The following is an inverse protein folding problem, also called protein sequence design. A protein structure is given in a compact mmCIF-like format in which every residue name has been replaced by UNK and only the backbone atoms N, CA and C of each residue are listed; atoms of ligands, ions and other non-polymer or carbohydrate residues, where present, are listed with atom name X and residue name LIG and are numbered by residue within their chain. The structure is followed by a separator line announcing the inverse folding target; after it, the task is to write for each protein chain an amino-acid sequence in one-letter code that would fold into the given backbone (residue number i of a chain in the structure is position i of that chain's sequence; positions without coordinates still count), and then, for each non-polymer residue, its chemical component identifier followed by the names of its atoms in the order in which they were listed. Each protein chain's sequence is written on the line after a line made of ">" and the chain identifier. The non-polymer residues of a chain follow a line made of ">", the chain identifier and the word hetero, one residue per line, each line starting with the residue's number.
data_IF_321134555416
#
_entry.id   IF_321134555416
#
_cell.length_a   1.000
_cell.length_b   1.000
_cell.length_c   1.000
_cell.angle_alpha   90.00
_cell.angle_beta   90.00
_cell.angle_gamma   90.00
#
_symmetry.space_group_name_H-M   'P 1'
#
loop_
_entity.id
_entity.type
_entity.pdbx_description
1 polymer ?
#
# COMPACT_ATOMS: atom_id res chain seq x y z
N UNK A 1 8.40 2.51 24.49
CA UNK A 1 8.03 3.53 23.51
C UNK A 1 9.81 4.88 23.11
N UNK A 2 10.17 4.84 22.68
CA UNK A 2 11.55 5.57 22.29
C UNK A 2 11.72 5.73 21.03
N UNK A 3 12.41 6.64 20.31
CA UNK A 3 13.19 6.62 18.93
C UNK A 3 13.93 5.09 18.54
N UNK A 4 14.07 4.90 17.21
CA UNK A 4 14.27 3.49 17.04
C UNK A 4 16.33 3.42 17.15
N UNK A 5 16.82 4.87 17.12
CA UNK A 5 18.23 4.94 17.03
C UNK A 5 18.91 4.75 18.61
N UNK A 6 17.66 4.34 19.52
CA UNK A 6 18.21 4.22 21.07
C UNK A 6 17.31 2.94 21.46
N UNK A 7 17.24 2.02 20.42
CA UNK A 7 16.31 0.81 20.80
C UNK A 7 17.54 -0.24 21.90
N UNK A 8 17.47 -0.79 22.81
CA UNK A 8 18.20 -1.63 23.61
C UNK A 8 17.58 -2.94 23.66
N UNK A 9 16.29 -3.57 22.90
CA UNK A 9 15.54 -4.67 23.36
C UNK A 9 16.50 -5.62 21.54
N UNK A 10 16.65 -6.76 22.25
CA UNK A 10 16.97 -8.00 20.99
C UNK A 10 15.59 -7.63 19.96
N UNK A 11 16.29 -8.05 18.68
CA UNK A 11 16.04 -7.93 17.62
C UNK A 11 15.15 -9.33 16.71
N UNK A 12 14.98 -10.35 17.14
CA UNK A 12 15.15 -11.45 16.60
C UNK A 12 14.74 -11.57 14.75
N UNK A 13 15.70 -12.26 14.37
CA UNK A 13 15.07 -12.38 12.51
C UNK A 13 14.30 -14.08 12.79
N UNK A 14 13.38 -13.44 11.78
CA UNK A 14 12.23 -15.04 11.57
C UNK A 14 12.31 -14.89 10.28
N UNK A 15 12.24 -16.71 9.97
CA UNK A 15 12.23 -16.90 8.41
C UNK A 15 10.61 -17.63 8.38
N UNK A 16 10.72 -18.42 7.18
CA UNK A 16 9.88 -19.05 6.25
C UNK A 16 11.44 -19.95 5.22
N UNK A 17 10.72 -21.73 5.64
CA UNK A 17 11.25 -22.36 4.61
C UNK A 17 11.14 -23.76 4.78
N UNK A 18 11.40 -24.50 3.77
CA UNK A 18 10.44 -25.57 3.62
C UNK A 18 9.76 -26.78 4.52
N UNK A 19 10.00 -26.40 5.93
CA UNK A 19 9.44 -27.34 7.05
C UNK A 19 8.14 -25.98 7.71
N UNK A 20 8.28 -24.67 7.82
CA UNK A 20 8.08 -23.99 7.91
C UNK A 20 7.39 -23.07 6.79
N UNK A 21 6.10 -23.08 6.44
CA UNK A 21 6.04 -22.76 5.01
C UNK A 21 5.70 -20.97 5.22
N UNK A 22 5.27 -20.15 4.02
CA UNK A 22 4.75 -18.98 3.83
C UNK A 22 4.26 -18.47 2.58
N UNK A 23 3.46 -19.16 1.90
CA UNK A 23 3.17 -18.86 0.91
C UNK A 23 2.78 -17.42 -0.03
N UNK A 24 1.82 -17.10 1.04
CA UNK A 24 1.53 -15.37 1.01
C UNK A 24 2.47 -15.02 1.38
N UNK A 25 3.41 -14.70 2.26
CA UNK A 25 4.72 -13.83 2.66
C UNK A 25 5.91 -14.03 1.24
N UNK A 26 5.80 -15.20 0.53
CA UNK A 26 6.74 -15.75 -0.62
C UNK A 26 6.09 -14.76 -1.52
N UNK A 27 4.85 -15.31 -2.14
CA UNK A 27 4.02 -14.51 -2.70
C UNK A 27 4.24 -13.24 -3.17
N UNK A 28 3.86 -12.93 -1.79
CA UNK A 28 4.02 -10.91 -2.14
C UNK A 28 5.39 -10.57 -2.18
N UNK A 29 6.23 -11.21 -1.67
CA UNK A 29 8.03 -10.98 -2.15
C UNK A 29 8.21 -10.99 -3.27
N UNK A 30 7.61 -12.34 -4.03
CA UNK A 30 8.03 -12.50 -5.66
C UNK A 30 7.03 -11.34 -6.13
N UNK A 31 6.07 -11.22 -6.26
CA UNK A 31 5.21 -10.03 -6.80
C UNK A 31 6.23 -8.54 -6.56
N UNK A 32 6.16 -8.20 -5.73
CA UNK A 32 6.89 -7.13 -5.16
C UNK A 32 8.17 -6.72 -6.17
N UNK A 33 9.25 -7.83 -6.13
CA UNK A 33 10.81 -7.97 -6.62
C UNK A 33 10.03 -8.01 -8.32
N UNK A 34 8.97 -8.68 -8.96
CA UNK A 34 8.60 -8.91 -10.46
C UNK A 34 8.19 -7.26 -10.60
N UNK A 35 7.17 -6.70 -9.99
CA UNK A 35 7.00 -5.16 -10.37
C UNK A 35 8.22 -4.17 -10.38
N UNK A 36 9.18 -4.44 -9.29
CA UNK A 36 10.27 -3.71 -9.36
C UNK A 36 11.47 -4.12 -10.33
N UNK A 37 11.35 -5.44 -10.89
CA UNK A 37 12.37 -5.41 -12.16
C UNK A 37 11.60 -4.79 -13.13
N UNK A 38 10.21 -4.52 -13.31
CA UNK A 38 9.97 -3.93 -14.46
C UNK A 38 10.38 -2.71 -14.75
N UNK A 39 9.95 -1.92 -13.17
CA UNK A 39 10.50 -0.27 -13.24
C UNK A 39 12.01 -0.29 -13.29
N UNK A 40 12.63 -1.16 -12.75
CA UNK A 40 14.61 -0.90 -13.05
C UNK A 40 14.76 -1.11 -14.68
N UNK A 41 13.69 -2.06 -15.39
CA UNK A 41 14.03 -2.66 -16.96
C UNK A 41 15.35 -1.37 -17.67
N UNK A 42 14.74 -0.43 -17.43
CA UNK A 42 15.12 0.74 -18.30
C UNK A 42 15.89 1.43 -17.86
N UNK A 43 16.59 1.47 -16.53
CA UNK A 43 17.69 2.03 -15.64
C UNK A 43 19.03 1.20 -15.42
N UNK A 44 18.39 0.50 -14.66
CA UNK A 44 19.33 -0.70 -14.48
C UNK A 44 19.07 -2.01 -14.70
N UNK A 45 19.19 -2.83 -15.59
CA UNK A 45 18.91 -3.75 -16.69
C UNK A 45 19.70 -4.96 -15.72
N UNK A 46 20.58 -4.85 -15.37
CA UNK A 46 21.15 -6.14 -14.34
C UNK A 46 20.54 -5.96 -13.06
N UNK A 47 20.37 -5.19 -12.35
CA UNK A 47 19.68 -5.13 -11.30
C UNK A 47 18.16 -5.42 -11.43
N UNK A 48 17.55 -5.44 -12.67
CA UNK A 48 15.88 -5.76 -12.63
C UNK A 48 16.01 -7.15 -13.21
N UNK A 49 17.14 -7.83 -14.09
CA UNK A 49 17.31 -9.23 -13.51
C UNK A 49 17.99 -10.02 -12.60
N UNK A 50 18.59 -9.23 -11.55
CA UNK A 50 18.86 -9.91 -10.41
C UNK A 50 17.24 -9.95 -9.62
N UNK A 51 16.72 -9.02 -9.62
CA UNK A 51 15.38 -8.65 -9.11
C UNK A 51 14.12 -9.97 -9.37
N UNK A 52 14.50 -10.05 -10.97
CA UNK A 52 13.59 -10.97 -11.30
C UNK A 52 13.84 -12.52 -11.22
N UNK A 53 15.33 -12.63 -11.15
CA UNK A 53 15.39 -14.31 -10.61
C UNK A 53 15.31 -14.16 -9.80
N UNK A 54 15.18 -13.24 -8.29
CA UNK A 54 14.79 -13.73 -7.13
C UNK A 54 13.29 -14.00 -6.75
N UNK A 55 12.29 -13.08 -7.77
CA UNK A 55 11.09 -12.99 -7.64
C UNK A 55 10.43 -14.72 -8.63
N UNK A 56 10.87 -15.49 -9.18
CA UNK A 56 11.30 -17.04 -9.56
C UNK A 56 11.30 -17.74 -8.67
N UNK A 57 12.31 -17.33 -8.28
CA UNK A 57 12.86 -17.88 -6.49
C UNK A 57 11.83 -18.23 -5.75
N UNK A 58 11.21 -17.14 -5.36
CA UNK A 58 10.33 -17.28 -4.48
C UNK A 58 9.13 -17.60 -4.40
N UNK A 59 8.86 -17.07 -5.59
CA UNK A 59 7.15 -17.80 -6.28
C UNK A 59 7.25 -19.55 -6.51
N UNK A 60 8.26 -19.75 -6.68
CA UNK A 60 8.44 -21.33 -6.79
C UNK A 60 8.53 -21.91 -5.65
N UNK A 61 8.99 -20.91 -4.67
CA UNK A 61 9.32 -21.67 -2.99
C UNK A 61 7.57 -21.57 -2.49
N UNK A 62 6.82 -20.15 -2.66
CA UNK A 62 5.49 -20.26 -2.25
C UNK A 62 4.68 -21.68 -2.74
N UNK A 63 4.46 -21.89 -4.22
CA UNK A 63 4.19 -22.80 -5.38
C UNK A 63 3.98 -24.15 -4.43
N UNK A 64 5.96 -24.50 -4.37
CA UNK A 64 5.90 -25.85 -3.78
C UNK A 64 5.52 -25.74 -2.37
N UNK A 65 6.26 -24.90 -1.23
CA UNK A 65 5.79 -25.32 0.49
C UNK A 65 4.52 -24.90 0.73
N UNK A 66 3.21 -24.95 0.37
CA UNK A 66 2.07 -24.38 0.90
C UNK A 66 2.15 -24.07 2.06
N UNK A 67 1.25 -22.67 2.93
CA UNK A 67 1.32 -22.53 4.07
C UNK A 67 0.85 -21.28 4.53
N UNK A 68 0.37 -20.48 5.47
CA UNK A 68 0.17 -19.15 6.02
C UNK A 68 1.67 -19.15 6.44
N UNK A 69 1.95 -17.95 6.23
CA UNK A 69 3.30 -17.27 7.13
C UNK A 69 3.33 -16.82 8.74
N UNK A 70 1.72 -16.87 8.98
CA UNK A 70 1.51 -16.31 10.37
C UNK A 70 1.46 -17.52 10.97
N UNK A 71 1.28 -19.09 10.62
CA UNK A 71 1.19 -20.15 11.19
C UNK A 71 2.71 -20.77 11.92
N UNK A 72 3.73 -19.82 11.01
CA UNK A 72 5.04 -20.17 10.77
C UNK A 72 5.69 -19.53 11.50
N UNK A 73 5.20 -18.02 11.84
CA UNK A 73 5.87 -17.13 12.60
C UNK A 73 4.28 -16.56 13.57
N UNK A 74 4.26 -17.06 14.55
CA UNK A 74 3.29 -16.78 15.17
C UNK A 74 3.12 -14.95 15.73
N UNK A 75 4.01 -14.76 16.01
CA UNK A 75 4.58 -13.74 16.75
C UNK A 75 4.31 -12.30 15.72
N UNK A 76 4.06 -13.14 14.25
CA UNK A 76 3.87 -11.94 13.53
C UNK A 76 2.09 -12.29 13.15
N UNK A 77 1.37 -13.12 13.12
CA UNK A 77 0.06 -13.47 14.09
C UNK A 77 -1.11 -12.53 14.24
N UNK A 78 -0.32 -11.62 15.50
CA UNK A 78 -0.72 -10.62 16.70
C UNK A 78 -0.99 -9.56 15.54
N UNK A 79 -0.51 -9.37 14.30
CA UNK A 79 -0.13 -7.99 14.00
C UNK A 79 -0.46 -8.11 13.16
N UNK A 80 -0.25 -8.78 11.82
CA UNK A 80 -0.39 -9.04 10.36
C UNK A 80 -1.09 -10.42 10.15
N UNK A 81 -1.72 -11.26 10.68
CA UNK A 81 -2.41 -12.52 10.36
C UNK A 81 -2.78 -12.47 8.71
N UNK A 82 -2.53 -13.75 8.09
CA UNK A 82 -2.75 -14.12 7.16
C UNK A 82 -4.72 -14.43 7.38
N UNK A 83 -5.09 -13.38 6.94
CA UNK A 83 -7.14 -13.79 6.70
C UNK A 83 -7.49 -14.20 6.05
N UNK A 84 -6.71 -14.07 4.61
CA UNK A 84 -7.20 -13.92 3.06
C UNK A 84 -6.82 -15.47 2.91
N UNK A 85 -5.45 -16.11 3.30
CA UNK A 85 -4.70 -17.00 3.16
C UNK A 85 -3.73 -16.84 2.35
N UNK A 86 -3.50 -17.59 1.13
CA UNK A 86 -2.06 -17.30 0.41
C UNK A 86 -2.60 -17.40 -1.14
N UNK A 87 -3.82 -17.72 -1.11
CA UNK A 87 -4.29 -18.41 -3.03
C UNK A 87 -4.30 -16.69 -4.06
N UNK A 88 -4.89 -15.58 -3.15
CA UNK A 88 -4.48 -15.23 -3.75
C UNK A 88 -2.77 -14.22 -4.23
N UNK A 89 -2.45 -14.34 -2.88
CA UNK A 89 -1.18 -13.96 -3.37
C UNK A 89 -0.07 -14.81 -4.57
N UNK A 90 -1.00 -15.93 -4.09
CA UNK A 90 -0.22 -16.54 -5.90
C UNK A 90 -0.85 -16.52 -6.86
N UNK A 91 -2.07 -15.79 -6.77
CA UNK A 91 -2.44 -15.35 -8.24
C UNK A 91 -1.91 -13.77 -8.57
N UNK A 92 -1.71 -13.34 -7.59
CA UNK A 92 -0.87 -11.63 -7.46
C UNK A 92 0.46 -12.09 -8.12
N UNK A 93 1.15 -12.81 -7.65
CA UNK A 93 2.54 -13.08 -7.72
C UNK A 93 2.96 -13.44 -9.16
N UNK A 94 1.91 -14.36 -9.22
CA UNK A 94 2.06 -15.07 -10.93
C UNK A 94 1.96 -13.82 -12.00
N UNK A 95 1.02 -13.32 -11.37
CA UNK A 95 0.11 -12.06 -12.66
C UNK A 95 1.71 -11.21 -12.70
N UNK A 96 2.27 -10.51 -11.80
CA UNK A 96 3.71 -9.65 -11.66
C UNK A 96 4.46 -10.30 -12.80
N UNK A 97 4.64 -11.65 -12.36
CA UNK A 97 5.40 -12.59 -12.70
C UNK A 97 5.23 -12.60 -14.53
N UNK A 98 3.85 -12.59 -14.81
CA UNK A 98 3.60 -12.51 -16.23
C UNK A 98 4.45 -11.35 -16.79
N UNK A 99 3.48 -10.20 -16.23
CA UNK A 99 3.93 -9.09 -17.08
C UNK A 99 5.46 -8.57 -16.57
N UNK A 100 6.53 -9.38 -16.10
CA UNK A 100 7.57 -9.08 -16.09
C UNK A 100 8.26 -9.83 -17.35
N UNK A 101 7.83 -10.91 -17.56
CA UNK A 101 8.23 -12.49 -18.60
C UNK A 101 7.95 -12.58 -19.70
N UNK A 102 6.19 -12.28 -20.16
CA UNK A 102 5.58 -12.57 -20.82
C UNK A 102 5.17 -14.02 -20.94
N UNK A 103 5.65 -14.98 -19.97
CA UNK A 103 5.82 -16.11 -19.73
C UNK A 103 4.01 -16.75 -19.83
N UNK A 104 3.48 -17.15 -20.63
CA UNK A 104 1.87 -17.90 -20.55
C UNK A 104 1.80 -18.34 -19.48
N UNK A 105 3.11 -19.06 -19.11
CA UNK A 105 2.84 -20.27 -17.41
C UNK A 105 2.74 -19.27 -16.62
N UNK A 106 3.03 -18.48 -16.16
CA UNK A 106 2.39 -17.46 -15.15
C UNK A 106 0.76 -16.88 -15.08
N UNK A 107 0.49 -16.61 -16.25
CA UNK A 107 -1.00 -16.25 -16.80
C UNK A 107 -1.39 -17.25 -16.31
N UNK A 108 -1.49 -18.56 -16.70
CA UNK A 108 -2.45 -19.50 -16.66
C UNK A 108 -2.19 -19.86 -15.14
N UNK A 109 -1.33 -19.55 -14.39
CA UNK A 109 -1.47 -19.89 -13.02
C UNK A 109 -2.37 -19.03 -12.50
N UNK A 110 -1.95 -17.84 -12.38
CA UNK A 110 -3.06 -16.38 -12.15
C UNK A 110 -4.09 -16.64 -12.36
N UNK A 111 -4.82 -17.36 -13.28
CA UNK A 111 -5.80 -17.84 -13.83
C UNK A 111 -6.69 -18.60 -12.68
N UNK A 112 -5.81 -19.75 -13.01
CA UNK A 112 -5.80 -20.93 -11.92
C UNK A 112 -5.96 -20.48 -10.60
N UNK A 113 -5.53 -19.48 -10.04
CA UNK A 113 -5.62 -19.31 -8.56
C UNK A 113 -6.78 -18.25 -8.06
N UNK A 114 -6.61 -17.36 -8.95
CA UNK A 114 -7.78 -16.18 -9.03
C UNK A 114 -9.46 -16.24 -8.15
N UNK A 115 -9.30 -16.41 -6.60
CA UNK A 115 -11.08 -16.53 -6.05
C UNK A 115 -11.92 -15.68 -6.34
N UNK A 116 -11.82 -14.71 -7.14
CA UNK A 116 -12.69 -13.73 -7.98
C UNK A 116 -12.75 -12.70 -6.49
N UNK A 117 -13.68 -11.87 -6.56
CA UNK A 117 -13.49 -10.52 -5.88
C UNK A 117 -14.77 -10.13 -4.96
N UNK A 118 -15.14 -10.44 -3.79
CA UNK A 118 -15.89 -9.26 -3.13
C UNK A 118 -15.92 -8.15 -3.06
N UNK A 119 -17.06 -7.83 -3.72
CA UNK A 119 -17.33 -5.80 -3.90
C UNK A 119 -17.33 -5.38 -2.55
N UNK A 120 -17.55 -5.86 -0.98
CA UNK A 120 -17.90 -5.64 -0.03
C UNK A 120 -16.60 -5.26 0.81
N UNK A 121 -15.03 -5.74 0.06
CA UNK A 121 -13.73 -5.52 0.33
C UNK A 121 -12.74 -4.87 -0.40
N UNK A 122 -11.75 -4.42 0.26
CA UNK A 122 -10.98 -3.75 -1.19
C UNK A 122 -9.17 -4.34 -0.86
N UNK A 123 -8.50 -3.63 -1.88
CA UNK A 123 -7.03 -4.38 -2.19
C UNK A 123 -6.49 -3.96 -0.42
N UNK A 124 -6.05 -4.82 0.28
CA UNK A 124 -4.72 -4.23 1.15
C UNK A 124 -3.70 -5.11 1.16
N UNK A 125 -2.72 -5.21 2.35
CA UNK A 125 -1.63 -5.75 2.50
C UNK A 125 -2.17 -7.46 2.59
N UNK A 126 -3.84 -7.62 3.47
CA UNK A 126 -3.72 -9.05 3.47
C UNK A 126 -4.85 -9.69 2.35
N UNK A 127 -5.47 -9.05 1.48
CA UNK A 127 -6.18 -8.94 -0.05
C UNK A 127 -5.91 -8.85 -1.02
N UNK A 128 -5.64 -9.74 -2.67
CA UNK A 128 -5.02 -8.78 -3.31
C UNK A 128 -5.74 -9.35 -4.64
N UNK A 129 -7.21 -9.93 -4.46
CA UNK A 129 -7.78 -9.98 -5.62
C UNK A 129 -8.22 -9.19 -6.14
N UNK A 130 -8.86 -7.93 -5.66
CA UNK A 130 -8.87 -6.80 -6.22
C UNK A 130 -8.03 -6.30 -7.90
N UNK A 131 -6.71 -6.18 -7.40
CA UNK A 131 -5.41 -5.82 -7.71
C UNK A 131 -4.94 -6.85 -9.04
N UNK A 132 -5.16 -7.71 -8.76
CA UNK A 132 -5.20 -9.39 -9.60
C UNK A 132 -6.22 -9.48 -10.21
N UNK A 133 -7.36 -8.98 -10.18
CA UNK A 133 -8.62 -8.63 -11.35
C UNK A 133 -8.45 -7.81 -12.66
N UNK A 134 -8.15 -6.59 -11.77
CA UNK A 134 -7.46 -4.99 -12.64
C UNK A 134 -6.61 -5.67 -13.58
N UNK A 135 -5.56 -6.67 -13.53
CA UNK A 135 -4.56 -6.89 -14.02
C UNK A 135 -4.65 -8.27 -14.92
N UNK A 136 -5.64 -9.32 -14.71
CA UNK A 136 -6.27 -10.15 -15.90
C UNK A 136 -7.36 -9.28 -16.40
N UNK A 137 -8.09 -8.66 -16.19
CA UNK A 137 -9.14 -7.78 -17.02
C UNK A 137 -7.69 -6.98 -18.21
N UNK A 138 -7.23 -6.33 -17.81
CA UNK A 138 -5.88 -5.61 -18.77
C UNK A 138 -5.46 -6.87 -19.45
N UNK A 139 -4.74 -7.96 -19.27
CA UNK A 139 -4.20 -8.72 -19.64
C UNK A 139 -4.55 -10.11 -20.47
N UNK A 140 -6.25 -10.42 -20.68
CA UNK A 140 -6.68 -10.86 -21.48
C UNK A 140 -8.12 -10.72 -21.89
N UNK A 141 -9.05 -10.66 -22.96
CA UNK A 141 -9.96 -10.63 -23.41
C UNK A 141 -11.30 -11.05 -22.63
N UNK A 142 -11.07 -11.62 -21.33
CA UNK A 142 -11.85 -12.72 -20.82
C UNK A 142 -13.00 -11.58 -19.99
N UNK A 143 -14.06 -11.27 -20.27
CA UNK A 143 -15.71 -10.54 -19.84
C UNK A 143 -15.42 -10.42 -18.39
N UNK A 144 -15.46 -12.41 -17.72
CA UNK A 144 -15.46 -12.60 -17.14
C UNK A 144 -14.72 -11.65 -15.44
N UNK A 145 -13.34 -11.43 -16.11
CA UNK A 145 -12.81 -10.57 -14.88
C UNK A 145 -13.12 -9.09 -14.92
N UNK A 146 -13.77 -8.68 -15.92
CA UNK A 146 -13.90 -6.88 -15.92
C UNK A 146 -15.46 -6.66 -15.56
N UNK A 147 -16.49 -7.94 -15.23
CA UNK A 147 -17.54 -7.89 -14.45
C UNK A 147 -17.37 -7.67 -13.09
N UNK A 148 -16.62 -8.57 -12.75
CA UNK A 148 -16.21 -8.55 -11.74
C UNK A 148 -15.31 -7.44 -11.08
N UNK A 149 -14.56 -6.82 -11.31
CA UNK A 149 -14.14 -5.57 -11.17
C UNK A 149 -14.60 -4.38 -11.16
N UNK A 150 -15.67 -4.67 -12.60
CA UNK A 150 -16.68 -3.17 -12.17
C UNK A 150 -17.77 -3.77 -11.58
N UNK A 151 -18.34 -4.67 -10.80
CA UNK A 151 -19.02 -5.03 -9.93
C UNK A 151 -18.46 -4.29 -8.81
N UNK A 152 -17.23 -4.44 -8.63
CA UNK A 152 -16.69 -4.09 -6.81
C UNK A 152 -16.60 -2.64 -7.35
N UNK A 153 -16.21 -1.83 -7.95
CA UNK A 153 -16.01 -0.53 -8.93
C UNK A 153 -17.66 0.06 -8.39
N UNK A 154 -18.57 -0.49 -8.62
CA UNK A 154 -19.60 -0.03 -8.85
C UNK A 154 -20.15 -0.03 -7.40
N UNK A 155 -19.95 -1.00 -6.89
CA UNK A 155 -20.30 -1.16 -5.16
C UNK A 155 -19.67 0.19 -4.55
N UNK A 156 -18.21 0.63 -4.83
CA UNK A 156 -17.28 1.18 -4.09
C UNK A 156 -17.89 2.82 -4.30
N UNK A 157 -18.44 3.37 -5.47
CA UNK A 157 -18.86 4.45 -5.84
C UNK A 157 -20.19 4.75 -5.75
N UNK A 158 -20.82 3.95 -5.03
CA UNK A 158 -22.28 3.85 -4.77
C UNK A 158 -22.37 4.94 -4.32
N UNK A 159 -22.82 6.03 -3.88
CA UNK A 159 -23.11 7.39 -3.01
C UNK A 159 -24.55 7.17 -2.37
N UNK A 160 -25.21 5.99 -3.17
CA UNK A 160 -26.97 6.10 -2.90
C UNK A 160 -27.34 5.36 -1.84
N UNK A 161 -26.21 4.79 -1.29
CA UNK A 161 -26.91 3.77 0.09
C UNK A 161 -26.94 2.40 -0.09
N UNK A 162 -26.45 1.88 -1.49
CA UNK A 162 -26.93 0.74 -1.47
C UNK A 162 -25.56 -0.02 -1.75
N UNK A 163 -24.23 1.00 -1.54
CA UNK A 163 -23.19 0.59 -1.80
C UNK A 163 -21.93 0.42 -0.62
N UNK A 164 -20.59 0.62 -0.71
CA UNK A 164 -20.00 0.92 0.59
C UNK A 164 -20.89 2.18 1.51
N UNK A 165 -20.44 2.33 3.06
CA UNK A 165 -20.82 3.19 3.44
C UNK A 165 -19.96 4.21 3.36
N UNK A 166 -20.95 5.52 3.19
CA UNK A 166 -20.09 7.09 2.65
C UNK A 166 -20.49 7.59 3.95
N UNK A 167 -19.41 8.93 4.45
CA UNK A 167 -19.78 9.74 5.19
C UNK A 167 -20.29 10.82 4.48
N UNK A 168 -21.01 11.79 5.47
CA UNK A 168 -22.03 12.80 4.72
C UNK A 168 -20.75 13.56 4.12
N UNK A 169 -19.55 13.76 4.52
CA UNK A 169 -18.21 14.34 3.33
C UNK A 169 -17.92 13.68 2.10
N UNK A 170 -18.80 12.20 1.58
CA UNK A 170 -18.14 11.70 0.28
C UNK A 170 -17.29 10.29 0.70
N UNK A 171 -16.12 10.50 1.94
CA UNK A 171 -15.64 9.45 2.48
C UNK A 171 -16.12 7.94 1.97
N UNK A 172 -15.61 7.01 1.42
CA UNK A 172 -16.06 5.78 1.51
C UNK A 172 -15.36 5.18 2.26
N UNK A 173 -16.46 4.39 3.56
CA UNK A 173 -15.71 4.13 4.70
C UNK A 173 -16.02 2.59 4.79
N UNK A 174 -14.98 1.62 4.93
CA UNK A 174 -14.70 0.38 5.02
C UNK A 174 -15.01 -0.22 6.50
N UNK A 175 -13.87 0.24 7.38
CA UNK A 175 -13.65 -0.14 8.58
C UNK A 175 -12.66 0.99 9.69
N UNK A 176 -12.89 0.68 10.60
CA UNK A 176 -12.48 1.72 12.07
C UNK A 176 -10.68 1.88 11.96
N UNK A 177 -10.22 0.83 11.37
CA UNK A 177 -8.65 0.63 11.29
C UNK A 177 -8.27 1.05 10.02
N UNK A 178 -8.03 2.65 9.93
CA UNK A 178 -7.36 2.91 8.51
C UNK A 178 -8.81 2.89 7.34
N UNK A 179 -9.10 3.77 7.18
CA UNK A 179 -10.30 3.88 6.59
C UNK A 179 -9.79 4.51 5.79
N UNK A 180 -9.07 5.75 5.81
CA UNK A 180 -8.59 6.22 4.61
C UNK A 180 -7.29 5.34 3.60
N UNK A 181 -6.70 4.35 4.42
CA UNK A 181 -5.83 3.61 3.12
C UNK A 181 -7.01 2.86 2.83
N UNK A 182 -7.75 2.38 2.92
CA UNK A 182 -8.74 1.32 2.28
C UNK A 182 -9.52 2.56 1.06
N UNK A 183 -10.04 3.80 1.38
CA UNK A 183 -10.23 4.54 0.07
C UNK A 183 -9.18 5.01 -0.81
N UNK A 184 -8.37 5.22 -0.03
CA UNK A 184 -6.52 5.34 -0.99
C UNK A 184 -5.95 4.09 -2.06
N UNK A 185 -6.56 2.91 -1.17
CA UNK A 185 -6.19 1.69 -2.17
C UNK A 185 -7.51 1.82 -2.85
N UNK A 186 -8.73 2.04 -3.08
CA UNK A 186 -9.18 1.68 -3.85
C UNK A 186 -9.36 2.70 -4.89
N UNK A 187 -9.13 3.90 -4.60
CA UNK A 187 -9.06 5.19 -5.68
C UNK A 187 -7.62 4.95 -6.51
N UNK A 188 -6.59 4.57 -6.11
CA UNK A 188 -5.57 3.99 -6.79
C UNK A 188 -5.74 2.49 -7.94
N UNK A 189 -6.73 2.11 -7.47
CA UNK A 189 -7.04 0.62 -8.21
C UNK A 189 -8.15 1.28 -9.62
N UNK A 190 -9.16 1.86 -8.99
CA UNK A 190 -10.50 2.52 -9.70
C UNK A 190 -9.56 3.50 -10.81
N UNK A 191 -8.52 4.19 -10.55
CA UNK A 191 -7.77 5.05 -11.39
C UNK A 191 -6.87 3.91 -12.33
N UNK A 192 -6.48 2.89 -11.85
CA UNK A 192 -6.08 2.42 -13.05
C UNK A 192 -6.49 1.41 -13.87
N UNK A 193 -7.99 1.54 -13.71
CA UNK A 193 -9.10 0.28 -13.90
C UNK A 193 -9.36 1.46 -15.26
N UNK A 194 -9.62 3.17 -14.90
CA UNK A 194 -10.47 3.81 -16.11
C UNK A 194 -9.42 3.86 -16.92
N UNK A 195 -8.29 4.23 -16.46
CA UNK A 195 -7.49 4.49 -17.10
C UNK A 195 -6.98 3.60 -18.77
N UNK A 196 -7.06 2.43 -18.44
CA UNK A 196 -6.98 1.40 -19.21
C UNK A 196 -7.80 0.46 -19.71
N UNK A 197 -8.70 0.07 -18.87
CA UNK A 197 -9.93 -1.07 -19.05
C UNK A 197 -11.32 -0.24 -19.74
N UNK A 198 -11.76 0.21 -18.10
CA UNK A 198 -12.86 1.25 -19.10
C UNK A 198 -13.67 2.08 -17.45
N UNK A 199 -13.92 3.11 -17.68
CA UNK A 199 -14.37 4.07 -16.46
C UNK A 199 -15.33 4.38 -16.29
N UNK A 200 -16.52 3.24 -16.42
CA UNK A 200 -17.32 3.18 -16.02
C UNK A 200 -18.74 4.24 -16.40
N UNK A 201 -18.21 5.27 -17.67
CA UNK A 201 -18.72 6.64 -18.02
C UNK A 201 -18.27 7.75 -17.31
N UNK A 202 -17.24 8.02 -16.34
CA UNK A 202 -16.75 8.59 -15.93
C UNK A 202 -16.48 8.40 -14.52
N UNK A 203 -17.49 7.47 -13.78
CA UNK A 203 -17.76 7.28 -12.45
C UNK A 203 -16.51 6.19 -11.68
N UNK A 204 -15.49 5.70 -12.48
CA UNK A 204 -14.41 5.57 -11.58
C UNK A 204 -13.65 6.79 -11.44
N UNK A 205 -13.13 7.17 -12.73
CA UNK A 205 -12.24 8.20 -12.20
C UNK A 205 -12.55 9.10 -11.59
N UNK A 206 -14.01 9.56 -11.40
CA UNK A 206 -14.12 10.56 -9.92
C UNK A 206 -14.49 9.91 -8.92
N UNK A 207 -15.40 8.56 -9.11
CA UNK A 207 -14.54 8.39 -7.29
C UNK A 207 -13.16 8.86 -6.86
N UNK A 208 -12.15 7.88 -7.82
CA UNK A 208 -10.97 7.57 -7.34
C UNK A 208 -10.38 9.72 -6.88
N UNK A 209 -11.05 10.70 -8.13
CA UNK A 209 -10.58 12.21 -7.16
C UNK A 209 -10.97 12.24 -5.93
N UNK A 210 -11.92 11.86 -6.04
CA UNK A 210 -13.32 12.35 -4.79
C UNK A 210 -12.31 12.52 -3.55
N UNK A 211 -12.04 10.75 -3.60
CA UNK A 211 -11.53 10.31 -2.43
C UNK A 211 -10.20 10.72 -2.27
N UNK A 212 -9.68 11.06 -2.98
CA UNK A 212 -8.07 11.50 -2.84
C UNK A 212 -8.25 13.25 -2.44
N UNK A 213 -8.98 13.96 -3.06
CA UNK A 213 -9.42 15.35 -2.14
C UNK A 213 -10.22 15.46 -1.12
N UNK A 214 -10.73 14.79 -0.98
CA UNK A 214 -11.30 14.04 0.42
C UNK A 214 -10.12 13.97 1.32
N UNK A 215 -9.05 12.98 1.24
CA UNK A 215 -8.05 12.82 2.08
C UNK A 215 -6.79 14.21 1.79
N UNK A 216 -7.10 14.92 1.57
CA UNK A 216 -6.17 16.02 1.02
C UNK A 216 -6.56 18.05 1.48
N UNK A 217 -8.20 17.28 1.89
CA UNK A 217 -8.88 18.50 2.54
C UNK A 217 -10.16 19.48 2.09
N UNK A 218 -10.96 18.56 1.07
CA UNK A 218 -11.97 18.47 0.47
C UNK A 218 -12.97 17.61 1.31
N UNK A 219 -13.27 17.86 2.88
CA UNK A 219 -14.26 17.28 3.61
C UNK A 219 -14.80 18.32 4.55
N UNK A 220 -15.87 18.09 5.60
CA UNK A 220 -16.65 19.14 5.76
C UNK A 220 -15.35 20.20 7.16
N UNK A 221 -14.60 18.96 7.32
CA UNK A 221 -13.87 19.69 8.04
C UNK A 221 -12.73 20.62 7.74
N UNK A 222 -12.68 20.89 6.22
CA UNK A 222 -11.64 21.51 5.62
C UNK A 222 -10.09 21.06 5.89
N UNK A 223 -9.49 19.81 6.67
CA UNK A 223 -8.64 19.33 6.93
C UNK A 223 -7.92 18.27 6.15
N UNK A 224 -6.75 18.37 5.97
CA UNK A 224 -6.02 17.50 5.49
C UNK A 224 -5.71 16.11 6.60
N UNK A 225 -5.64 15.07 6.45
CA UNK A 225 -5.21 13.76 6.91
C UNK A 225 -3.84 13.91 6.41
N UNK A 226 -3.17 14.37 6.13
CA UNK A 226 -1.42 13.95 5.65
C UNK A 226 -0.61 14.55 6.46
N UNK A 227 -0.23 14.19 7.27
CA UNK A 227 1.01 15.01 7.84
C UNK A 227 2.08 15.95 7.64
N UNK A 228 2.13 17.16 7.89
CA UNK A 228 2.67 18.25 7.19
C UNK A 228 2.03 18.47 6.13
N UNK A 229 1.23 18.45 5.35
CA UNK A 229 0.51 18.69 4.37
C UNK A 229 -0.88 19.31 4.28
N UNK A 230 -1.31 20.88 3.53
CA UNK A 230 -2.31 21.19 3.70
C UNK A 230 -3.00 21.93 4.80
N UNK A 231 -4.29 21.74 4.59
CA UNK A 231 -4.52 23.12 5.85
C UNK A 231 -5.03 21.81 7.37
N UNK A 232 -4.95 22.31 8.50
CA UNK A 232 -5.13 21.27 9.69
C UNK A 232 -4.57 20.27 9.82
N UNK A 233 -3.24 20.27 9.42
CA UNK A 233 -3.15 18.05 9.09
C UNK A 233 -2.90 17.63 10.47
N UNK A 234 -2.81 16.79 10.57
CA UNK A 234 -2.32 16.25 11.78
C UNK A 234 -1.04 16.43 11.95
N UNK A 235 -1.24 16.27 13.50
CA UNK A 235 0.03 16.78 14.15
C UNK A 235 1.17 15.79 15.44
N UNK A 236 -0.20 15.00 15.56
CA UNK A 236 0.28 14.01 16.65
C UNK A 236 -0.07 12.72 16.24
N UNK A 237 0.74 12.24 14.98
CA UNK A 237 0.28 10.66 14.52
C UNK A 237 1.05 9.16 15.63
N UNK A 238 0.62 8.22 15.67
CA UNK A 238 1.46 7.23 16.65
C UNK A 238 2.42 6.65 15.68
N UNK A 239 3.72 7.49 16.46
CA UNK A 239 5.13 7.10 15.80
C UNK A 239 6.03 7.31 16.52
N UNK A 240 6.94 6.39 17.31
CA UNK A 240 7.56 6.16 17.85
C UNK A 240 8.83 7.66 17.66
N UNK A 241 9.40 7.49 16.86
CA UNK A 241 10.27 8.22 15.85
C UNK A 241 10.21 9.74 16.08
N UNK A 242 9.31 10.48 15.61
CA UNK A 242 8.51 11.34 15.14
C UNK A 242 8.05 12.08 16.56
N UNK A 243 7.29 11.54 17.53
CA UNK A 243 6.96 11.77 18.74
C UNK A 243 9.08 11.85 19.81
N UNK A 244 9.96 11.33 19.51
CA UNK A 244 10.52 11.41 19.99
C UNK A 244 10.82 11.44 21.37
N UNK A 245 9.98 10.60 22.35
CA UNK A 245 10.22 10.64 23.80
C UNK A 245 11.40 9.96 24.10
N UNK A 246 12.34 10.80 25.35
CA UNK A 246 13.37 10.31 25.95
C UNK A 246 13.31 9.66 27.40
N UNK A 247 11.78 9.36 27.83
CA UNK A 247 11.52 9.21 29.11
C UNK A 247 10.58 7.82 29.03
N UNK A 248 10.76 7.11 27.59
CA UNK A 248 9.86 5.79 27.65
C UNK A 248 8.40 5.88 27.76
N UNK A 249 7.81 7.07 27.42
CA UNK A 249 6.28 7.55 27.62
C UNK A 249 5.48 8.25 26.39
N UNK A 250 4.75 7.90 26.12
CA UNK A 250 3.86 8.37 25.29
C UNK A 250 3.17 9.37 25.26
N UNK A 251 2.90 9.42 26.48
CA UNK A 251 2.28 11.40 26.94
C UNK A 251 3.84 12.23 26.78
N UNK A 252 4.75 11.74 27.25
CA UNK A 252 5.96 12.80 27.39
C UNK A 252 7.08 12.66 25.67
N UNK A 253 7.57 13.88 25.40
CA UNK A 253 6.60 15.49 25.27
C UNK A 253 5.08 15.58 25.60
N UNK A 254 4.21 16.60 25.64
CA UNK A 254 2.56 16.18 24.96
C UNK A 254 2.82 16.26 23.08
N UNK A 255 4.04 17.20 22.77
CA UNK A 255 3.53 17.48 20.80
C UNK A 255 4.63 16.19 20.35
N UNK A 256 4.35 15.66 19.35
CA UNK A 256 5.67 15.17 18.72
C UNK A 256 6.52 16.61 18.38
N UNK A 257 7.89 15.60 18.24
CA UNK A 257 9.10 16.94 18.06
C UNK A 257 9.53 16.96 16.99
N UNK A 258 9.05 15.82 15.77
CA UNK A 258 9.35 15.51 14.20
C UNK A 258 7.88 15.78 13.43
N UNK A 259 8.17 16.30 12.39
CA UNK A 259 7.27 16.12 11.75
C UNK A 259 7.51 14.99 10.72
N UNK A 260 6.43 13.75 10.64
CA UNK A 260 6.19 13.13 9.79
C UNK A 260 6.10 13.28 8.45
N UNK A 261 6.13 14.08 7.76
CA UNK A 261 6.00 14.52 6.31
C UNK A 261 4.98 13.70 5.27
N UNK A 262 4.41 13.24 4.89
CA UNK A 262 3.63 12.72 3.83
C UNK A 262 2.89 11.99 4.72
N UNK A 263 2.65 11.08 5.51
CA UNK A 263 2.38 9.98 6.35
C UNK A 263 0.68 10.60 6.46
N UNK A 264 0.05 9.34 6.26
CA UNK A 264 -1.73 8.99 5.90
C UNK A 264 -1.42 8.79 7.07
N UNK A 265 -2.52 9.56 8.08
CA UNK A 265 -3.27 8.82 9.42
C UNK A 265 -4.73 7.83 9.13
N UNK A 266 -4.85 7.13 10.03
CA UNK A 266 -6.02 5.93 9.57
C UNK A 266 -7.14 6.75 9.79
N UNK A 267 -7.87 8.19 9.87
CA UNK A 267 -8.97 8.82 9.71
C UNK A 267 -9.60 8.55 10.02
N UNK A 268 -11.05 8.53 10.28
CA UNK A 268 -12.67 8.71 10.90
C UNK A 268 -12.74 7.46 11.22
N UNK A 269 -13.20 7.00 12.88
CA UNK A 269 -13.13 6.22 13.40
C UNK A 269 -14.75 5.30 12.94
N UNK A 270 -15.71 5.81 12.23
CA UNK A 270 -16.79 5.47 11.93
C UNK A 270 -17.09 6.22 10.66
N UNK A 271 -18.35 5.85 10.17
CA UNK A 271 -18.96 6.72 9.02
C UNK A 271 -19.67 8.52 9.01
N UNK A 272 -18.65 9.02 10.05
CA UNK A 272 -18.88 10.52 10.26
C UNK A 272 -17.88 11.42 10.01
N UNK A 273 -17.98 12.02 9.43
CA UNK A 273 -16.65 13.24 9.14
C UNK A 273 -16.30 13.91 10.61
N UNK A 274 -17.01 13.94 11.75
CA UNK A 274 -16.70 14.44 12.74
C UNK A 274 -15.84 13.40 13.89
N UNK A 275 -15.74 12.18 13.32
CA UNK A 275 -15.04 11.17 14.20
C UNK A 275 -13.51 10.58 13.94
N UNK A 276 -12.80 12.37 13.65
CA UNK A 276 -11.62 12.00 13.65
C UNK A 276 -11.05 13.19 14.99
N UNK A 277 -10.00 12.59 15.77
CA UNK A 277 -9.67 12.93 16.77
C UNK A 277 -7.86 13.14 16.51
N UNK A 278 -7.19 14.02 16.71
CA UNK A 278 -5.35 14.39 16.58
C UNK A 278 -5.25 13.90 17.90
N UNK A 279 -4.84 12.35 18.71
CA UNK A 279 -4.44 11.85 19.47
C UNK A 279 -3.19 10.84 19.67
N UNK A 280 -1.98 11.08 19.49
CA UNK A 280 -1.17 10.29 19.93
C UNK A 280 -1.22 8.66 19.94
N UNK A 281 -2.13 8.62 21.33
CA UNK A 281 -2.89 7.25 22.52
C UNK A 281 -3.46 6.72 21.49
N UNK A 282 -4.58 7.56 20.36
CA UNK A 282 -5.27 6.42 19.97
C UNK A 282 -4.88 5.92 18.41
N UNK A 283 -4.33 4.84 18.77
CA UNK A 283 -3.32 4.20 17.32
C UNK A 283 -4.41 3.70 16.13
N UNK A 284 -5.85 3.42 16.67
CA UNK A 284 -6.93 3.11 15.16
C UNK A 284 -6.90 4.23 14.22
N UNK A 285 -6.55 5.66 14.77
CA UNK A 285 -7.38 6.79 14.23
C UNK A 285 -5.93 7.37 13.89
N UNK A 286 -5.02 7.49 14.86
CA UNK A 286 -3.82 8.23 14.20
C UNK A 286 -2.40 7.47 13.87
N UNK A 287 -2.67 6.22 13.60
CA UNK A 287 -1.31 5.00 13.08
C UNK A 287 -0.79 5.85 12.15
N UNK A 288 0.03 5.30 11.64
CA UNK A 288 0.75 5.52 9.97
C UNK A 288 1.53 4.19 10.07
N UNK A 289 1.42 3.96 8.75
CA UNK A 289 1.93 2.24 8.13
C UNK A 289 2.32 2.91 6.97
N UNK A 290 3.52 1.34 6.15
CA UNK A 290 3.55 1.86 5.12
C UNK A 290 2.65 1.30 3.67
N UNK A 291 1.98 0.51 4.16
CA UNK A 291 0.57 0.25 3.28
C UNK A 291 -0.83 1.14 3.15
N UNK A 292 -0.44 2.20 4.14
CA UNK A 292 -1.47 3.13 4.33
C UNK A 292 -1.21 4.11 3.20
N UNK A 293 0.40 4.27 2.74
CA UNK A 293 0.52 5.60 2.08
C UNK A 293 0.97 4.40 0.57
N UNK A 294 0.94 3.41 0.26
CA UNK A 294 1.04 2.62 -0.77
C UNK A 294 0.08 2.52 -1.92
N UNK A 295 -1.44 2.38 -1.58
CA UNK A 295 -2.62 2.88 -2.73
C UNK A 295 -2.37 4.18 -2.73
N UNK A 296 -2.45 5.36 -1.64
CA UNK A 296 -2.19 6.62 -1.56
C UNK A 296 -1.19 7.47 -2.83
N UNK A 297 0.07 6.95 -2.47
CA UNK A 297 0.98 7.45 -3.71
C UNK A 297 1.00 7.20 -4.98
N UNK A 298 0.14 6.14 -5.25
CA UNK A 298 -0.08 5.91 -6.70
C UNK A 298 -1.31 6.31 -6.87
N UNK A 299 -2.52 6.46 -6.64
CA UNK A 299 -3.45 7.36 -6.88
C UNK A 299 -2.84 8.94 -7.02
N UNK A 300 -2.17 9.93 -5.97
CA UNK A 300 -1.57 10.86 -5.63
C UNK A 300 -0.79 11.12 -7.57
N UNK A 301 0.36 9.99 -7.61
CA UNK A 301 0.87 9.82 -8.82
C UNK A 301 -0.04 10.35 -9.94
N UNK A 302 -1.53 9.43 -10.15
CA UNK A 302 -2.02 9.69 -11.27
C UNK A 302 -2.95 10.92 -11.60
N UNK A 303 -3.26 11.72 -10.41
CA UNK A 303 -4.06 12.80 -10.22
C UNK A 303 -3.18 13.91 -10.55
N UNK A 304 -1.87 13.62 -10.37
CA UNK A 304 -0.81 14.58 -10.76
C UNK A 304 -0.37 14.54 -12.26
N UNK A 305 -0.26 13.39 -13.01
CA UNK A 305 -0.32 13.26 -14.29
C UNK A 305 -1.50 13.75 -15.14
N UNK A 306 -2.94 13.92 -14.22
CA UNK A 306 -3.83 14.55 -15.18
C UNK A 306 -3.93 16.14 -15.20
N UNK A 307 -3.35 16.55 -13.78
CA UNK A 307 -3.49 18.24 -13.33
C UNK A 307 -2.31 18.67 -14.43
N UNK A 308 -1.12 17.84 -14.59
CA UNK A 308 -0.31 18.43 -15.79
C UNK A 308 -0.86 18.36 -17.19
N UNK A 309 -1.53 17.14 -17.62
CA UNK A 309 -2.27 16.92 -18.80
C UNK A 309 -2.99 18.24 -19.26
N UNK A 310 -3.98 18.80 -18.01
CA UNK A 310 -4.66 20.00 -17.97
C UNK A 310 -4.33 21.08 -18.71
N UNK A 311 -2.59 21.37 -17.64
CA UNK A 311 -2.12 22.43 -17.17
C UNK A 311 -1.20 22.60 -18.74
N UNK A 312 -0.73 21.44 -19.36
CA UNK A 312 0.00 21.77 -20.43
C UNK A 312 -0.54 21.52 -21.58
N UNK A 313 -2.04 20.73 -22.14
CA UNK A 313 -2.19 20.60 -23.18
C UNK A 313 -1.28 18.94 -23.21
N UNK A 314 -3.01 18.21 -23.71
CA UNK A 314 -2.55 16.93 -24.22
C UNK A 314 -1.63 16.28 -25.07
N UNK A 315 -0.67 17.08 -25.48
CA UNK A 315 0.47 17.00 -25.85
C UNK A 315 1.87 17.15 -25.55
N UNK A 316 1.96 17.64 -24.48
CA UNK A 316 3.36 17.60 -23.92
C UNK A 316 3.78 16.51 -22.81
N UNK A 317 4.74 15.34 -23.29
CA UNK A 317 5.61 14.68 -22.53
C UNK A 317 6.00 15.08 -21.57
N UNK A 318 5.62 14.34 -20.16
CA UNK A 318 5.94 15.16 -18.75
C UNK A 318 7.82 15.12 -18.79
N UNK A 319 8.49 16.34 -18.85
CA UNK A 319 9.98 16.30 -18.22
C UNK A 319 9.68 15.94 -17.41
N UNK A 320 10.56 14.84 -17.07
CA UNK A 320 11.08 13.76 -15.51
C UNK A 320 12.05 14.98 -15.02
N UNK A 321 11.44 15.70 -13.61
CA UNK A 321 12.05 16.75 -12.89
C UNK A 321 13.02 15.82 -12.61
N UNK A 322 14.27 16.08 -13.26
CA UNK A 322 15.60 15.87 -12.60
C UNK A 322 15.47 16.49 -10.98
N UNK A 323 15.03 16.31 -9.90
CA UNK A 323 15.39 16.71 -8.68
C UNK A 323 16.53 15.56 -8.72
N UNK A 324 17.78 16.17 -8.18
CA UNK A 324 19.01 16.04 -7.88
C UNK A 324 18.02 14.93 -6.10
N UNK A 325 18.51 13.89 -6.06
CA UNK A 325 18.26 12.59 -4.53
C UNK A 325 18.85 13.78 -4.03
N UNK A 326 18.17 13.98 -2.78
CA UNK A 326 18.73 15.18 -1.95
C UNK A 326 19.58 14.30 -0.46
N UNK A 327 21.10 15.12 -1.50
CA UNK A 327 22.32 14.46 -0.72
C UNK A 327 22.36 13.98 0.51
N UNK A 328 21.41 13.42 1.39
CA UNK A 328 21.88 12.94 2.87
C UNK A 328 23.00 12.64 3.00
N UNK A 329 23.94 13.31 3.25
CA UNK A 329 25.47 12.64 3.62
C UNK A 329 25.14 11.67 4.85
N UNK A 330 25.92 10.43 4.82
CA UNK A 330 25.70 9.62 5.90
C UNK A 330 26.91 10.24 7.01
N UNK A 331 26.03 10.61 8.02
CA UNK A 331 26.84 10.80 9.04
C UNK A 331 27.11 9.61 9.85
N UNK A 332 28.47 8.85 9.30
CA UNK A 332 29.05 7.87 9.59
C UNK A 332 29.51 8.34 11.32
N UNK A 333 28.52 7.28 11.99
CA UNK A 333 29.06 7.43 13.62
C UNK A 333 30.64 6.38 13.34
N UNK A 334 31.50 7.25 13.57
CA UNK A 334 32.78 6.39 13.93
C UNK A 334 32.59 5.40 15.44
N UNK A 335 32.37 4.75 15.29
CA UNK A 335 32.49 3.90 16.47
C UNK A 335 33.33 3.05 16.27
N UNK A 336 34.81 3.25 17.18
CA UNK A 336 36.01 2.91 16.75
C UNK A 336 35.64 0.82 16.99
N UNK A 337 36.35 0.32 15.99
CA UNK A 337 36.40 -1.37 15.53
C UNK A 337 37.27 -1.68 17.45
N UNK A 338 36.14 -2.17 18.36
CA UNK A 338 36.71 -3.09 19.67
C UNK A 338 37.52 -4.17 19.03
N UNK A 339 38.99 -4.01 19.07
CA UNK A 339 40.38 -5.01 18.32
C UNK A 339 40.20 -6.53 19.18
N UNK A 340 39.41 -7.30 18.46
CA UNK A 340 40.14 -8.48 18.98
C UNK A 340 41.65 -9.30 19.45
N UNK A 341 41.57 -8.64 20.40
CA UNK A 341 43.40 -9.32 20.92
C UNK A 341 43.34 -11.05 21.45
N UNK A 342 43.02 -11.56 20.96
CA UNK A 342 43.06 -13.18 21.48
C UNK A 342 44.53 -13.05 22.60
N UNK A 343 44.26 -13.24 23.75
CA UNK A 343 45.24 -14.42 24.72
C UNK A 343 44.02 -15.15 25.22
#
# INVERSE_FOLDING_TARGET
>A
WAPPETMTMVRPAFKIDPLNPGSDLAGESAAALAAASIAFQSTNNSYANQLLTNAKALFDFAETYQGNYSDSIPDAAIFYNSWSGYQDELAWSATWLYKATGDQTYLDKAESYYLGIDPTQTQSWDQKVHGTGILLAQETDQEKYRIEVERWLDYWSDDSGEGIEYTEGGLAWLDDWGSLRYAANTAFLAGIYSDNVNDGNGRYSDFATDQIDYILGDNPNNRSYVVGFGHNSPKNPHHRGAHGSTTNDIESPTDNLNILYGALVGGPSEPDDNAYVDVRTNYAINEVALDYNAGFTGALARMYREQMELSLGSNVEPVMSTVDPIQVEPVVSTVDPITNSII
#
